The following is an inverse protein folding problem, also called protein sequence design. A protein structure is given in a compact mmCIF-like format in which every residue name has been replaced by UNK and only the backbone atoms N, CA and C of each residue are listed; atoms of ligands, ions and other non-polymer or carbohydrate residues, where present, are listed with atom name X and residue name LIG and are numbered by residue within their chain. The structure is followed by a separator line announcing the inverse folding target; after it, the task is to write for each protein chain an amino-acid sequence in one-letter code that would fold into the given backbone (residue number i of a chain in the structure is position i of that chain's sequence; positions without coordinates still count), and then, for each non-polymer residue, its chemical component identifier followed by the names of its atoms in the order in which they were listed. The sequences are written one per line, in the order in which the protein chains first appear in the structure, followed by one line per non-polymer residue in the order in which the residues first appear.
data_IF_674608907497
#
_entry.id   IF_674608907497
#
_cell.length_a   1.000
_cell.length_b   1.000
_cell.length_c   1.000
_cell.angle_alpha   90.00
_cell.angle_beta   90.00
_cell.angle_gamma   90.00
#
_symmetry.space_group_name_H-M   'P 1'
#
loop_
_entity.id
_entity.type
_entity.pdbx_description
1 polymer ?
#
# COMPACT_ATOMS: atom_id res chain seq x y z
N UNK A 1 18.83 8.74 -10.83
CA UNK A 1 19.26 7.94 -12.38
C UNK A 1 20.35 7.24 -12.36
N UNK A 2 21.38 8.07 -11.82
CA UNK A 2 22.75 7.63 -12.43
C UNK A 2 22.99 6.46 -12.02
N UNK A 3 22.70 6.54 -10.24
CA UNK A 3 22.93 4.97 -9.57
C UNK A 3 22.39 3.81 -9.95
N UNK A 4 21.42 3.81 -10.51
CA UNK A 4 20.31 2.95 -11.10
C UNK A 4 20.87 2.91 -12.65
N UNK A 5 21.72 3.28 -13.30
CA UNK A 5 22.34 2.96 -14.59
C UNK A 5 21.00 2.92 -16.23
N UNK A 6 19.73 4.02 -15.13
CA UNK A 6 18.54 4.14 -16.13
C UNK A 6 18.69 5.58 -16.41
N UNK A 7 17.90 6.10 -17.80
CA UNK A 7 17.60 7.23 -17.77
C UNK A 7 16.12 7.99 -17.25
N UNK A 8 15.74 6.44 -17.11
CA UNK A 8 13.96 7.19 -16.79
C UNK A 8 13.51 5.88 -15.39
N UNK A 9 12.76 6.33 -14.70
CA UNK A 9 12.13 5.22 -13.64
C UNK A 9 10.78 5.16 -14.47
N UNK A 10 9.56 4.08 -14.00
CA UNK A 10 8.84 3.96 -14.47
C UNK A 10 7.63 4.84 -13.62
N UNK A 11 7.32 4.65 -11.69
CA UNK A 11 7.12 5.29 -10.55
C UNK A 11 8.14 5.74 -9.35
N UNK A 12 7.83 6.97 -9.52
CA UNK A 12 8.53 6.91 -8.07
C UNK A 12 7.31 7.55 -7.26
N UNK A 13 7.15 7.75 -5.96
CA UNK A 13 6.47 7.42 -4.82
C UNK A 13 6.66 8.64 -3.71
N UNK A 14 6.24 9.75 -3.65
CA UNK A 14 6.11 10.28 -2.07
C UNK A 14 6.10 9.08 -0.96
N UNK A 15 6.83 8.97 0.17
CA UNK A 15 7.15 8.64 0.81
C UNK A 15 6.24 8.54 2.38
N UNK A 16 5.65 8.15 2.82
CA UNK A 16 4.78 8.21 4.00
C UNK A 16 3.90 9.45 4.26
N UNK A 17 3.34 10.66 3.66
CA UNK A 17 2.37 11.54 3.91
C UNK A 17 1.86 11.14 4.64
N UNK A 18 1.79 11.35 5.75
CA UNK A 18 0.84 11.10 7.17
C UNK A 18 0.87 12.00 7.74
N UNK A 19 2.00 12.81 8.20
CA UNK A 19 2.07 13.91 9.33
C UNK A 19 1.40 15.36 8.56
N UNK A 20 0.60 16.43 8.95
CA UNK A 20 0.45 17.31 8.62
C UNK A 20 1.20 18.31 8.38
N UNK A 21 2.58 18.77 9.40
CA UNK A 21 3.21 19.62 8.59
C UNK A 21 4.37 18.89 7.12
N UNK A 22 4.93 17.92 7.38
CA UNK A 22 5.23 17.11 6.24
C UNK A 22 4.67 16.74 4.79
N UNK A 23 2.85 16.80 5.17
CA UNK A 23 2.13 17.29 3.75
C UNK A 23 2.21 18.73 3.61
N UNK A 24 1.84 19.38 4.64
CA UNK A 24 1.98 20.97 3.99
C UNK A 24 3.28 21.20 3.06
N UNK A 25 4.47 20.71 4.11
CA UNK A 25 5.97 21.17 3.27
C UNK A 25 5.67 20.44 1.43
N UNK A 26 5.09 18.98 1.15
CA UNK A 26 5.37 18.35 0.24
C UNK A 26 4.47 19.36 -0.70
N UNK A 27 3.37 20.06 -0.64
CA UNK A 27 2.34 20.85 -1.34
C UNK A 27 2.89 21.99 -1.77
N UNK A 28 3.75 22.69 -0.52
CA UNK A 28 4.08 24.06 -1.19
C UNK A 28 4.72 24.32 -2.28
N UNK A 29 4.24 25.86 -2.79
CA UNK A 29 5.26 25.95 -3.95
C UNK A 29 6.62 25.72 -3.22
N UNK A 30 7.34 25.16 -4.08
CA UNK A 30 9.19 24.60 -4.55
C UNK A 30 9.10 23.43 -3.65
N UNK A 31 7.86 22.95 -3.64
CA UNK A 31 7.45 21.43 -2.74
C UNK A 31 8.19 20.59 -3.63
N UNK A 32 8.33 19.33 -2.79
CA UNK A 32 8.13 17.65 -3.20
C UNK A 32 7.39 17.67 -4.59
N UNK A 33 6.10 17.47 -4.59
CA UNK A 33 4.93 17.82 -5.93
C UNK A 33 5.34 18.07 -6.90
N UNK A 34 5.74 19.72 -6.46
CA UNK A 34 6.15 20.49 -7.36
C UNK A 34 7.28 19.79 -8.27
N UNK A 35 8.09 19.16 -7.43
CA UNK A 35 9.39 18.48 -7.88
C UNK A 35 9.16 17.98 -8.53
N UNK A 36 8.46 16.87 -8.67
CA UNK A 36 7.95 15.23 -9.26
C UNK A 36 7.12 15.93 -10.09
N UNK A 37 6.49 16.85 -10.30
CA UNK A 37 5.60 17.19 -11.68
C UNK A 37 6.53 17.32 -13.09
N UNK A 38 8.12 18.62 -12.40
CA UNK A 38 8.45 18.77 -13.16
C UNK A 38 10.11 17.45 -13.61
N UNK A 39 9.96 16.68 -12.83
CA UNK A 39 10.64 15.62 -13.72
C UNK A 39 9.81 14.69 -13.89
N UNK A 40 8.75 14.80 -14.13
CA UNK A 40 7.63 13.95 -15.08
C UNK A 40 7.74 14.63 -16.56
N UNK A 41 7.82 15.93 -16.95
CA UNK A 41 7.88 16.70 -17.92
C UNK A 41 9.03 16.84 -18.33
N UNK A 42 10.06 16.67 -17.56
CA UNK A 42 11.65 16.16 -17.94
C UNK A 42 12.03 15.08 -18.60
N UNK A 43 10.64 13.95 -18.38
CA UNK A 43 10.72 12.28 -18.91
C UNK A 43 11.59 11.97 -17.87
N UNK A 44 12.05 12.12 -16.57
CA UNK A 44 13.10 11.43 -15.96
C UNK A 44 11.69 10.50 -14.90
N UNK A 45 10.79 10.46 -15.21
CA UNK A 45 9.85 9.69 -14.40
C UNK A 45 8.43 9.93 -15.67
N UNK A 46 7.43 8.28 -15.44
CA UNK A 46 6.79 8.05 -16.38
C UNK A 46 5.36 8.37 -15.43
N UNK A 47 5.44 7.82 -13.99
CA UNK A 47 4.42 7.72 -13.24
C UNK A 47 4.90 8.74 -11.58
N UNK A 48 3.61 9.10 -11.05
CA UNK A 48 3.79 9.65 -9.62
C UNK A 48 2.83 9.00 -8.54
N UNK A 49 3.50 8.81 -7.97
CA UNK A 49 2.84 8.65 -6.89
C UNK A 49 2.61 8.30 -4.98
N UNK A 50 1.81 8.09 -4.73
CA UNK A 50 1.92 8.43 -2.59
C UNK A 50 1.82 7.25 -2.24
N UNK A 51 2.81 6.81 -1.27
CA UNK A 51 2.46 5.74 -0.06
C UNK A 51 2.15 6.59 1.28
N UNK A 52 2.01 5.66 1.87
CA UNK A 52 1.79 5.67 3.20
C UNK A 52 1.60 4.75 4.54
N UNK A 53 1.42 4.76 5.47
CA UNK A 53 1.49 4.02 6.75
C UNK A 53 0.50 4.07 7.79
N UNK A 54 -0.17 3.48 8.46
CA UNK A 54 -1.21 3.71 9.66
C UNK A 54 -2.89 3.63 9.35
N UNK A 55 -3.08 4.10 10.50
CA UNK A 55 -4.97 4.24 10.08
C UNK A 55 -5.02 5.51 9.53
N UNK A 56 -4.50 6.53 9.52
CA UNK A 56 -5.03 7.78 8.99
C UNK A 56 -4.64 7.83 7.36
N UNK A 57 -3.84 6.58 6.86
CA UNK A 57 -3.30 7.14 5.39
C UNK A 57 -4.54 6.96 4.56
N UNK A 58 -5.51 6.54 4.60
CA UNK A 58 -6.80 6.26 3.28
C UNK A 58 -6.97 7.46 3.30
N UNK A 59 -7.39 8.31 4.50
CA UNK A 59 -8.00 9.27 4.26
C UNK A 59 -6.92 11.25 4.02
N UNK A 60 -5.83 10.81 4.35
CA UNK A 60 -4.82 11.53 4.03
C UNK A 60 -4.61 11.51 2.38
N UNK A 61 -4.40 10.65 1.70
CA UNK A 61 -4.24 10.06 0.43
C UNK A 61 -5.81 10.27 -0.33
N UNK A 62 -6.95 9.99 0.12
CA UNK A 62 -8.19 11.11 -0.50
C UNK A 62 -8.07 12.38 -0.31
N UNK A 63 -7.42 13.48 0.88
CA UNK A 63 -6.61 14.66 0.72
C UNK A 63 -5.78 15.07 -0.43
N UNK A 64 -3.96 14.35 -0.63
CA UNK A 64 -3.85 14.29 -1.98
C UNK A 64 -4.05 14.64 -2.80
N UNK A 65 -5.37 13.27 -3.41
CA UNK A 65 -5.72 13.36 -5.00
C UNK A 65 -6.59 14.63 -4.80
N UNK A 66 -7.37 15.69 -3.86
CA UNK A 66 -7.82 16.47 -4.35
C UNK A 66 -6.91 18.02 -4.85
N UNK A 67 -5.72 17.89 -4.77
CA UNK A 67 -4.66 18.50 -4.39
C UNK A 67 -3.74 18.18 -5.61
N UNK A 68 -3.63 17.00 -6.03
CA UNK A 68 -2.75 16.61 -7.19
C UNK A 68 -3.35 15.38 -7.69
N UNK A 69 -3.01 14.86 -9.02
CA UNK A 69 -3.35 13.88 -10.02
C UNK A 69 -2.67 13.13 -9.66
N UNK A 70 -2.06 12.36 -9.07
CA UNK A 70 -1.36 11.44 -8.47
C UNK A 70 -1.85 9.68 -9.21
N UNK A 71 -1.02 8.88 -9.90
CA UNK A 71 -1.12 7.99 -10.78
C UNK A 71 -1.21 6.49 -10.03
N UNK A 72 -0.60 6.51 -8.76
CA UNK A 72 -1.02 5.27 -7.75
C UNK A 72 -1.03 5.90 -6.36
N UNK A 73 -1.57 5.26 -5.48
CA UNK A 73 -1.71 4.87 -3.95
C UNK A 73 -1.15 3.69 -3.67
N UNK A 74 -0.33 4.08 -2.48
CA UNK A 74 -0.23 2.79 -1.36
C UNK A 74 -0.20 2.95 -0.04
N UNK A 75 -1.56 1.85 0.36
CA UNK A 75 -1.59 1.74 1.64
C UNK A 75 -1.73 0.24 2.26
N UNK A 76 -1.84 0.22 3.89
CA UNK A 76 -1.63 -1.10 4.56
C UNK A 76 -3.29 -1.46 4.23
N UNK A 77 -3.73 -2.81 3.76
CA UNK A 77 -5.31 -3.66 3.59
C UNK A 77 -4.93 -4.67 4.23
N UNK A 78 -5.71 -5.40 5.47
CA UNK A 78 -5.62 -6.38 5.51
C UNK A 78 -6.91 -6.53 6.48
N UNK A 79 -7.73 -7.82 7.12
CA UNK A 79 -8.81 -7.99 7.76
C UNK A 79 -8.51 -7.08 9.03
N UNK A 80 -7.77 -7.60 9.58
CA UNK A 80 -7.80 -7.17 11.22
C UNK A 80 -7.74 -5.37 11.18
N UNK A 81 -7.38 -4.47 10.16
CA UNK A 81 -7.30 -3.22 9.93
C UNK A 81 -8.84 -2.74 9.57
N UNK A 82 -9.57 -3.35 8.54
CA UNK A 82 -11.43 -3.07 7.86
C UNK A 82 -12.12 -2.96 9.17
N UNK A 83 -11.43 -3.88 10.47
CA UNK A 83 -12.62 -4.13 11.42
C UNK A 83 -12.77 -2.80 12.16
N UNK A 84 -11.42 -1.45 11.80
CA UNK A 84 -11.86 0.04 12.50
C UNK A 84 -13.07 0.42 11.41
N UNK A 85 -14.21 0.81 12.11
CA UNK A 85 -15.19 1.31 11.48
C UNK A 85 -14.41 2.80 10.31
N UNK A 86 -13.55 4.05 11.22
CA UNK A 86 -13.28 4.51 10.36
C UNK A 86 -12.03 4.31 9.08
N UNK A 87 -11.48 3.79 9.50
CA UNK A 87 -10.88 3.13 8.78
C UNK A 87 -11.08 2.65 7.63
N UNK A 88 -12.58 1.22 7.53
CA UNK A 88 -13.02 0.98 6.67
C UNK A 88 -13.82 2.01 5.67
N UNK A 89 -14.40 2.77 6.35
CA UNK A 89 -14.96 3.96 5.57
C UNK A 89 -13.78 4.66 4.71
N UNK A 90 -12.90 5.45 5.34
CA UNK A 90 -12.00 6.14 3.99
C UNK A 90 -10.88 5.16 3.64
N UNK A 91 -10.94 3.79 3.47
CA UNK A 91 -10.08 2.74 2.39
C UNK A 91 -11.58 2.73 1.54
N UNK A 92 -12.76 2.34 1.45
CA UNK A 92 -13.61 2.40 0.53
C UNK A 92 -14.02 3.57 -0.17
N UNK A 93 -13.98 4.74 0.20
CA UNK A 93 -14.23 5.93 -0.14
C UNK A 93 -12.73 6.20 -1.10
N UNK A 94 -11.50 5.92 -0.96
CA UNK A 94 -10.11 5.86 -1.57
C UNK A 94 -10.34 4.84 -2.95
N UNK A 95 -10.85 3.72 -2.42
CA UNK A 95 -11.04 2.50 -3.60
C UNK A 95 -11.91 3.26 -4.77
N UNK A 96 -12.94 3.71 -4.19
CA UNK A 96 -13.62 4.33 -5.31
C UNK A 96 -13.08 5.40 -6.28
N UNK A 97 -12.08 6.88 -5.31
CA UNK A 97 -11.85 7.53 -5.86
C UNK A 97 -10.86 7.10 -7.11
N UNK A 98 -10.25 6.12 -6.59
CA UNK A 98 -9.28 5.59 -7.56
C UNK A 98 -9.92 5.12 -8.46
N UNK A 99 -10.44 4.05 -8.61
CA UNK A 99 -11.52 2.91 -9.57
C UNK A 99 -12.05 4.33 -10.43
N UNK A 100 -12.64 5.39 -10.03
CA UNK A 100 -13.22 6.47 -10.68
C UNK A 100 -12.15 7.20 -11.53
N UNK A 101 -11.20 7.59 -11.07
CA UNK A 101 -10.28 8.02 -11.78
C UNK A 101 -8.52 7.79 -12.53
N UNK A 102 -9.09 6.06 -12.70
CA UNK A 102 -8.02 5.20 -13.49
C UNK A 102 -6.67 5.36 -12.44
N UNK A 103 -7.06 5.26 -10.75
CA UNK A 103 -5.64 5.32 -10.04
C UNK A 103 -5.16 3.80 -10.05
N UNK A 104 -4.07 3.69 -9.81
CA UNK A 104 -3.66 2.11 -9.36
C UNK A 104 -3.61 2.53 -7.69
N UNK A 105 -4.01 1.02 -7.29
CA UNK A 105 -4.39 0.78 -5.77
C UNK A 105 -3.25 -0.30 -5.57
N UNK A 106 -1.80 -0.01 -4.60
CA UNK A 106 -0.84 -0.81 -4.56
C UNK A 106 -1.58 -1.43 -2.31
N UNK A 107 -1.18 -2.22 -2.49
CA UNK A 107 -1.51 -2.72 -0.43
C UNK A 107 -0.59 -3.04 0.11
N UNK A 108 -0.23 -3.06 0.81
CA UNK A 108 0.68 -3.22 1.80
C UNK A 108 0.07 -4.39 3.31
N UNK A 109 1.11 -5.41 3.70
CA UNK A 109 0.85 -5.62 4.80
C UNK A 109 -0.55 -6.52 5.19
N UNK A 110 -0.74 -7.32 3.72
CA UNK A 110 -1.62 -8.07 3.83
C UNK A 110 -1.41 -9.47 4.56
N UNK A 111 -0.22 -9.88 5.04
CA UNK A 111 0.30 -11.06 5.93
C UNK A 111 0.59 -10.60 7.31
N UNK A 112 0.33 -9.31 7.37
CA UNK A 112 0.73 -9.16 8.85
C UNK A 112 0.16 -9.32 9.85
N UNK A 113 0.26 -10.10 11.04
CA UNK A 113 -0.33 -10.87 12.06
C UNK A 113 -0.15 -9.59 13.02
N UNK A 114 0.53 -8.76 13.98
CA UNK A 114 0.51 -7.65 14.81
C UNK A 114 1.93 -7.16 14.83
N UNK A 115 1.96 -5.95 15.37
CA UNK A 115 3.09 -5.36 15.86
C UNK A 115 4.46 -6.53 16.50
N UNK A 116 5.35 -6.57 16.72
CA UNK A 116 6.50 -7.33 16.93
C UNK A 116 6.00 -7.15 18.37
N UNK A 117 6.28 -7.90 19.59
CA UNK A 117 6.15 -7.87 21.09
C UNK A 117 7.71 -6.96 21.29
N UNK A 118 7.44 -6.17 22.60
CA UNK A 118 8.68 -4.92 22.67
C UNK A 118 9.50 -5.96 23.29
N UNK A 119 9.28 -7.13 23.72
CA UNK A 119 10.87 -7.70 24.10
C UNK A 119 11.16 -8.95 23.26
N UNK A 120 10.44 -8.65 22.23
CA UNK A 120 11.23 -9.91 21.18
C UNK A 120 12.82 -9.43 20.49
N UNK A 121 13.58 -10.10 21.15
CA UNK A 121 14.87 -10.23 20.55
C UNK A 121 15.82 -11.14 19.29
N UNK A 122 14.93 -11.44 18.37
CA UNK A 122 15.07 -12.35 17.41
C UNK A 122 15.11 -11.77 16.23
N UNK A 123 15.51 -11.92 15.03
CA UNK A 123 15.55 -11.15 13.80
C UNK A 123 14.42 -11.02 13.27
N UNK A 124 14.73 -9.29 13.21
CA UNK A 124 13.21 -9.00 12.14
C UNK A 124 13.32 -8.96 10.82
N UNK A 125 12.41 -9.89 10.18
CA UNK A 125 12.99 -9.41 8.62
C UNK A 125 11.61 -8.37 7.90
N UNK A 126 10.49 -8.10 8.81
CA UNK A 126 9.77 -7.26 8.07
C UNK A 126 9.34 -6.31 9.44
N UNK A 127 8.91 -4.94 9.00
CA UNK A 127 8.45 -3.69 9.95
C UNK A 127 7.31 -4.79 10.98
N UNK A 128 6.61 -5.91 10.60
CA UNK A 128 5.78 -6.93 11.59
C UNK A 128 5.86 -7.77 12.20
N UNK A 129 5.15 -8.42 12.82
CA UNK A 129 5.27 -10.24 12.70
C UNK A 129 4.39 -10.67 11.07
N UNK A 130 4.66 -11.36 10.96
CA UNK A 130 4.18 -11.88 9.92
C UNK A 130 3.41 -12.79 10.53
N UNK A 131 2.09 -13.17 9.71
CA UNK A 131 1.44 -14.91 9.53
C UNK A 131 2.93 -15.92 8.93
N UNK A 132 3.23 -17.04 9.69
CA UNK A 132 3.67 -18.05 9.33
C UNK A 132 2.67 -19.44 8.72
N UNK A 133 1.45 -19.21 9.41
CA UNK A 133 0.87 -20.71 9.09
C UNK A 133 0.26 -20.59 7.52
N UNK A 134 0.46 -21.75 6.74
CA UNK A 134 0.03 -20.75 5.04
C UNK A 134 -1.33 -21.05 4.99
N UNK A 135 -2.43 -21.95 5.64
CA UNK A 135 -3.90 -21.43 5.60
C UNK A 135 -4.20 -19.97 5.91
N UNK A 136 -3.46 -19.54 7.31
CA UNK A 136 -4.05 -18.17 7.20
C UNK A 136 -3.10 -17.43 6.60
N UNK A 137 -2.12 -17.30 5.71
CA UNK A 137 -1.78 -16.71 4.49
C UNK A 137 -2.65 -16.67 3.43
N UNK A 138 -2.77 -17.02 3.17
CA UNK A 138 -3.60 -18.16 1.98
C UNK A 138 -5.04 -17.06 1.77
N UNK A 139 -5.71 -16.96 3.11
CA UNK A 139 -6.85 -16.23 3.37
C UNK A 139 -6.26 -15.07 4.22
N UNK A 140 -5.39 -14.49 4.40
CA UNK A 140 -5.20 -13.23 3.65
C UNK A 140 -4.81 -12.36 2.66
N UNK A 141 -3.93 -13.57 2.14
CA UNK A 141 -4.14 -13.24 0.55
C UNK A 141 -5.05 -13.45 -0.26
N UNK A 142 -6.02 -14.15 -0.51
CA UNK A 142 -7.37 -13.72 -1.17
C UNK A 142 -7.87 -12.89 -0.36
N UNK A 143 -8.19 -12.37 0.69
CA UNK A 143 -8.96 -11.15 0.96
C UNK A 143 -8.18 -10.18 0.41
N UNK A 144 -6.98 -9.88 0.29
CA UNK A 144 -6.27 -8.54 -0.53
C UNK A 144 -7.11 -8.84 -2.13
N UNK A 145 -6.42 -9.98 -2.84
CA UNK A 145 -6.37 -10.07 -4.20
C UNK A 145 -7.75 -10.80 -4.72
N UNK A 146 -8.85 -11.13 -3.89
CA UNK A 146 -10.46 -11.34 -4.39
C UNK A 146 -11.03 -10.19 -4.78
N UNK A 147 -10.24 -9.21 -4.24
CA UNK A 147 -11.20 -7.54 -4.52
C UNK A 147 -10.43 -7.04 -6.11
N UNK A 148 -11.42 -6.26 -6.53
CA UNK A 148 -10.94 -5.98 -7.58
C UNK A 148 -9.83 -4.56 -7.65
N UNK A 149 -9.20 -3.78 -8.69
CA UNK A 149 -8.07 -3.11 -8.70
C UNK A 149 -7.62 -2.54 -7.86
N UNK A 150 -6.88 -4.06 -6.76
CA UNK A 150 -5.90 -3.82 -6.36
C UNK A 150 -4.78 -4.96 -6.00
N UNK A 151 -3.59 -4.44 -5.75
CA UNK A 151 -2.13 -4.98 -6.56
C UNK A 151 -1.88 -5.02 -4.98
N UNK A 152 -1.29 -6.31 -4.82
CA UNK A 152 -0.57 -6.97 -3.49
C UNK A 152 0.49 -6.58 -3.25
N UNK A 153 1.38 -5.66 -2.98
CA UNK A 153 2.75 -5.71 -2.73
C UNK A 153 2.90 -6.76 -1.63
N UNK A 154 3.91 -8.01 -1.82
CA UNK A 154 3.92 -8.62 -0.78
C UNK A 154 5.03 -8.26 0.03
N UNK A 155 5.67 -9.47 1.01
CA UNK A 155 6.33 -9.35 2.44
C UNK A 155 8.09 -9.11 2.12
N UNK A 156 8.20 -8.20 2.92
CA UNK A 156 9.90 -8.44 3.29
C UNK A 156 10.53 -9.47 3.59
N UNK A 157 10.11 -10.43 4.20
CA UNK A 157 10.07 -11.53 4.98
C UNK A 157 10.46 -12.60 3.85
N UNK A 158 11.81 -12.80 3.11
CA UNK A 158 11.73 -13.71 2.52
C UNK A 158 11.06 -15.40 2.68
N UNK A 159 11.24 -15.71 3.68
CA UNK A 159 10.96 -16.67 4.31
C UNK A 159 9.48 -16.99 4.07
N UNK A 160 8.77 -16.22 4.25
CA UNK A 160 7.17 -16.59 3.73
C UNK A 160 6.89 -15.93 2.14
N UNK A 161 7.89 -15.55 1.36
CA UNK A 161 7.56 -15.11 0.31
C UNK A 161 6.23 -16.29 -0.56
N UNK A 162 7.59 -17.48 -0.31
CA UNK A 162 6.84 -18.67 -1.44
C UNK A 162 5.48 -18.96 -0.87
N UNK A 163 4.99 -18.92 0.31
CA UNK A 163 3.38 -19.28 0.80
C UNK A 163 2.57 -18.18 -0.06
N UNK A 164 3.71 -17.16 -0.41
CA UNK A 164 2.35 -15.78 -0.14
C UNK A 164 2.22 -15.79 -1.80
N UNK A 165 3.59 -16.02 -2.84
CA UNK A 165 3.28 -16.24 -4.38
C UNK A 165 2.32 -17.95 -4.42
N UNK A 166 2.53 -18.47 -3.46
CA UNK A 166 1.99 -19.51 -3.77
C UNK A 166 0.02 -19.62 -3.58
N UNK A 167 0.03 -18.93 -2.93
CA UNK A 167 -1.35 -18.66 -2.18
C UNK A 167 -1.85 -17.53 -3.39
N UNK A 168 -1.25 -16.18 -3.94
CA UNK A 168 -1.52 -15.61 -4.99
C UNK A 168 -1.80 -15.76 -6.28
N UNK A 169 -0.80 -17.01 -7.07
CA UNK A 169 -1.19 -17.66 -8.01
C UNK A 169 -2.44 -18.96 -7.78
N UNK A 170 -3.53 -18.83 -6.50
CA UNK A 170 -4.37 -19.78 -6.50
C UNK A 170 -5.71 -18.82 -6.67
N UNK A 171 -5.51 -17.33 -5.85
CA UNK A 171 -6.18 -16.26 -5.59
C UNK A 171 -7.15 -16.19 -7.17
N UNK A 172 -8.12 -15.77 -6.88
CA UNK A 172 -9.07 -15.39 -7.63
C UNK A 172 -10.16 -14.31 -7.44
N UNK A 173 -10.23 -13.24 -8.54
CA UNK A 173 -11.00 -11.71 -8.21
C UNK A 173 -12.49 -12.45 -7.93
N UNK A 174 -13.26 -11.69 -6.89
CA UNK A 174 -14.46 -12.40 -6.42
C UNK A 174 -14.56 -13.27 -5.58
N UNK A 175 -13.19 -13.64 -5.15
CA UNK A 175 -13.13 -15.09 -4.18
C UNK A 175 -12.86 -14.33 -3.16
N UNK A 176 -13.42 -14.05 -1.90
CA UNK A 176 -13.38 -13.12 -0.61
C UNK A 176 -13.54 -14.40 0.17
N UNK A 177 -12.67 -14.69 1.02
CA UNK A 177 -12.99 -15.23 2.80
C UNK A 177 -13.88 -14.33 3.31
N UNK A 178 -15.17 -15.42 3.69
CA UNK A 178 -16.07 -15.07 4.75
C UNK A 178 -15.32 -14.51 6.05
N UNK A 179 -16.36 -13.95 6.82
CA UNK A 179 -15.89 -13.14 8.39
C UNK A 179 -15.27 -14.75 9.14
N UNK A 180 -16.35 -15.48 9.02
CA UNK A 180 -15.91 -16.98 10.05
C UNK A 180 -14.78 -17.60 9.01
N UNK A 181 -14.25 -17.33 7.92
CA UNK A 181 -13.17 -18.17 7.84
C UNK A 181 -11.65 -17.17 8.17
N UNK A 182 -12.10 -15.50 8.58
CA UNK A 182 -10.99 -15.10 8.83
C UNK A 182 -10.88 -14.75 10.27
N UNK A 183 -11.86 -15.37 10.75
CA UNK A 183 -11.29 -15.41 12.53
C UNK A 183 -10.83 -16.55 12.99
#
# INVERSE_FOLDING_TARGET
LQRLGVEQVDLIQLHNLVEEDEWREAFSPGGAVEALATARDEGLVRFIGVTGHGLRIPGMHLRSLDEFAFDSVLFPLNYSLLRSEAFSSDVEQLIARCVDNGIAIQTIKSVAKSRWEARYDGPKFSWYEPLRDAEAIERAVRFVLGREHVFLNSTSDARVLPMVLDAAGRATVGDLPSDAEME
#
